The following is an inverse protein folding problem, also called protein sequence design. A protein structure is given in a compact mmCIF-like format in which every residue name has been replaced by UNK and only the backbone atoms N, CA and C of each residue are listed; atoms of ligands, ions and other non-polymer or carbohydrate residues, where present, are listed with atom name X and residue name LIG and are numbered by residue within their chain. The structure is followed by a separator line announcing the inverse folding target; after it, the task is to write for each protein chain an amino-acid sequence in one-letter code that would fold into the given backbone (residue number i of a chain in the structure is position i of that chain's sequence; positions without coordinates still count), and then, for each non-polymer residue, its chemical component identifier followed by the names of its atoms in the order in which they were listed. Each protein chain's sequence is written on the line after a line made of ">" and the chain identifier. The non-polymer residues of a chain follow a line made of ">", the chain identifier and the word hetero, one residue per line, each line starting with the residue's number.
data_IF_423431250681
#
_entry.id   IF_423431250681
#
_cell.length_a   1.000
_cell.length_b   1.000
_cell.length_c   1.000
_cell.angle_alpha   90.00
_cell.angle_beta   90.00
_cell.angle_gamma   90.00
#
_symmetry.space_group_name_H-M   'P 1'
#
loop_
_entity.id
_entity.type
_entity.pdbx_description
1 polymer ?
#
# COMPACT_ATOMS: atom_id res chain seq x y z
N UNK A 1 0.22 -3.54 -19.04
CA UNK A 1 0.56 -1.83 -19.42
C UNK A 1 -0.82 -0.83 -19.69
N UNK A 2 -1.73 -1.74 -21.04
CA UNK A 2 -2.52 -1.24 -21.11
C UNK A 2 -3.63 -0.75 -20.02
N UNK A 3 -3.43 -2.09 -19.45
CA UNK A 3 -4.53 -2.12 -18.17
C UNK A 3 -4.93 -1.18 -17.09
N UNK A 4 -3.60 -0.57 -17.50
CA UNK A 4 -3.81 0.46 -16.16
C UNK A 4 -3.90 1.99 -17.02
N UNK A 5 -4.39 2.23 -17.96
CA UNK A 5 -5.16 3.70 -18.61
C UNK A 5 -6.05 3.61 -17.84
N UNK A 6 -6.83 2.52 -18.10
CA UNK A 6 -8.44 3.03 -17.63
C UNK A 6 -8.55 3.60 -16.19
N UNK A 7 -7.23 3.86 -15.45
CA UNK A 7 -7.07 4.40 -14.31
C UNK A 7 -7.01 5.64 -14.46
N UNK A 8 -5.95 6.04 -15.46
CA UNK A 8 -6.07 6.98 -15.70
C UNK A 8 -6.77 7.98 -16.61
N UNK A 9 -7.20 7.47 -16.98
CA UNK A 9 -8.85 8.25 -17.87
C UNK A 9 -9.84 7.77 -16.86
N UNK A 10 -10.11 7.30 -15.72
CA UNK A 10 -10.91 7.17 -15.01
C UNK A 10 -10.68 8.86 -14.03
N UNK A 11 -9.83 8.84 -13.84
CA UNK A 11 -9.28 10.53 -13.02
C UNK A 11 -8.87 11.15 -14.01
N UNK A 12 -9.03 11.20 -15.33
CA UNK A 12 -9.09 12.89 -15.93
C UNK A 12 -7.83 12.59 -15.91
N UNK A 13 -6.52 12.01 -15.95
CA UNK A 13 -4.80 11.94 -15.80
C UNK A 13 -4.62 12.01 -17.23
N UNK A 14 -3.97 13.32 -17.47
CA UNK A 14 -3.12 13.48 -19.05
C UNK A 14 -2.09 12.34 -19.51
N UNK A 15 -2.13 11.69 -20.42
CA UNK A 15 -0.57 10.28 -20.99
C UNK A 15 -0.09 10.87 -21.90
N UNK A 16 0.64 10.48 -22.29
CA UNK A 16 1.76 10.41 -23.90
C UNK A 16 2.16 8.96 -23.66
N UNK A 17 1.69 8.32 -25.07
CA UNK A 17 2.17 7.07 -25.52
C UNK A 17 3.96 7.32 -25.91
N UNK A 18 5.17 6.84 -25.35
CA UNK A 18 6.72 7.05 -25.26
C UNK A 18 7.03 6.23 -26.61
N UNK A 19 6.59 4.78 -25.72
CA UNK A 19 7.00 4.03 -26.67
C UNK A 19 7.01 2.27 -26.57
N UNK A 20 6.06 1.46 -27.58
CA UNK A 20 5.75 0.07 -27.25
C UNK A 20 4.75 0.22 -25.90
N UNK A 21 3.30 0.16 -26.04
CA UNK A 21 2.97 0.32 -24.93
C UNK A 21 3.48 0.95 -23.60
N UNK A 22 4.52 1.83 -23.28
CA UNK A 22 4.30 2.82 -22.28
C UNK A 22 4.51 4.07 -22.59
N UNK A 23 3.47 4.34 -21.49
CA UNK A 23 3.01 5.64 -21.34
C UNK A 23 3.93 6.73 -20.27
N UNK A 24 3.78 7.60 -20.62
CA UNK A 24 4.38 8.66 -19.58
C UNK A 24 3.54 9.53 -19.19
N UNK A 25 3.34 10.25 -17.53
CA UNK A 25 2.22 10.81 -17.15
C UNK A 25 3.24 12.04 -16.21
N UNK A 26 2.86 13.18 -16.43
CA UNK A 26 3.00 14.11 -15.44
C UNK A 26 3.48 13.78 -13.70
N UNK A 27 3.90 13.58 -12.86
CA UNK A 27 3.50 12.99 -11.50
C UNK A 27 3.03 13.99 -10.81
N UNK A 28 3.10 15.35 -10.70
CA UNK A 28 2.24 16.11 -9.96
C UNK A 28 0.99 16.18 -10.46
N UNK A 29 0.64 16.40 -11.88
CA UNK A 29 -0.73 15.92 -12.16
C UNK A 29 -1.32 14.88 -11.90
N UNK A 30 -0.85 13.52 -11.77
CA UNK A 30 -1.57 12.21 -11.65
C UNK A 30 -1.59 12.49 -10.11
N UNK A 31 -0.30 12.59 -9.08
CA UNK A 31 -0.72 12.70 -7.81
C UNK A 31 -1.65 13.73 -7.26
N UNK A 32 -1.80 14.72 -7.73
CA UNK A 32 -2.74 15.99 -7.62
C UNK A 32 -4.16 15.24 -8.19
N UNK A 33 -4.50 14.33 -8.98
CA UNK A 33 -5.90 14.48 -9.17
C UNK A 33 -5.96 12.70 -8.37
N UNK A 34 -5.43 12.46 -8.59
CA UNK A 34 -5.92 11.27 -7.38
C UNK A 34 -5.94 11.92 -5.72
N UNK A 35 -5.45 12.65 -5.39
CA UNK A 35 -5.44 13.23 -4.16
C UNK A 35 -6.72 13.81 -4.02
N UNK A 36 -7.25 14.90 -5.12
CA UNK A 36 -8.21 15.50 -5.43
C UNK A 36 -9.52 14.93 -5.17
N UNK A 37 -9.47 13.65 -6.18
CA UNK A 37 -10.55 12.36 -6.41
C UNK A 37 -10.84 11.86 -5.01
N UNK A 38 -9.98 11.73 -4.39
CA UNK A 38 -9.94 10.27 -3.19
C UNK A 38 -10.82 12.00 -2.01
N UNK A 39 -10.56 13.04 -1.97
CA UNK A 39 -10.52 14.16 -1.01
C UNK A 39 -12.14 13.95 -1.03
N UNK A 40 -12.37 14.40 -2.68
CA UNK A 40 -13.76 14.86 -3.25
C UNK A 40 -14.84 13.47 -2.74
N UNK A 41 -14.41 12.35 -2.88
CA UNK A 41 -15.21 10.67 -2.09
C UNK A 41 -15.41 10.66 -0.53
N UNK A 42 -14.87 11.72 0.23
CA UNK A 42 -14.76 12.21 1.73
C UNK A 42 -13.89 11.29 2.70
N UNK A 43 -13.09 10.58 1.78
CA UNK A 43 -11.69 10.10 2.35
C UNK A 43 -10.91 11.06 3.57
N UNK A 44 -10.58 10.79 4.44
CA UNK A 44 -9.65 11.57 5.04
C UNK A 44 -7.82 11.33 4.62
N UNK A 45 -7.54 12.33 4.63
CA UNK A 45 -6.36 12.32 4.59
C UNK A 45 -5.67 13.06 5.06
N UNK A 46 -4.61 12.16 5.95
CA UNK A 46 -3.66 12.63 7.28
C UNK A 46 -1.90 12.66 6.69
N UNK A 47 -1.86 14.18 6.86
CA UNK A 47 -0.29 14.02 6.59
C UNK A 47 0.34 14.90 7.75
N UNK A 48 1.76 14.37 7.66
CA UNK A 48 3.18 14.18 8.84
C UNK A 48 2.17 13.31 10.12
N UNK A 49 1.68 12.57 9.70
CA UNK A 49 1.35 10.68 10.76
C UNK A 49 2.15 10.27 10.42
N UNK A 50 2.92 9.55 11.28
CA UNK A 50 3.54 8.30 11.35
C UNK A 50 2.94 6.91 12.12
N UNK A 51 3.05 6.20 11.80
CA UNK A 51 2.34 5.00 12.29
C UNK A 51 3.40 4.32 13.13
N UNK A 52 2.66 3.79 14.69
CA UNK A 52 4.11 3.41 15.57
C UNK A 52 3.86 2.10 16.07
N UNK A 53 2.68 1.39 16.24
CA UNK A 53 2.15 -0.18 15.73
C UNK A 53 0.64 0.01 15.14
N UNK A 54 0.81 -1.63 15.50
CA UNK A 54 -1.08 -2.17 15.30
C UNK A 54 -1.88 -2.35 16.21
N UNK A 55 -3.04 -2.16 16.11
CA UNK A 55 -4.06 -2.49 16.79
C UNK A 55 -4.36 -3.91 16.61
N UNK A 56 -4.20 -4.77 17.81
CA UNK A 56 -4.66 -6.44 17.24
C UNK A 56 -5.66 -7.10 18.81
N UNK A 57 -6.81 -7.37 17.91
CA UNK A 57 -7.66 -8.03 18.61
C UNK A 57 -8.36 -9.65 17.82
N UNK A 58 -8.55 -10.46 18.86
CA UNK A 58 -8.65 -12.06 18.39
C UNK A 58 -8.27 -12.37 17.09
N UNK A 59 -6.35 -12.29 17.56
CA UNK A 59 -5.69 -12.70 16.24
C UNK A 59 -5.97 -12.09 14.93
N UNK A 60 -6.67 -10.76 14.94
CA UNK A 60 -6.66 -9.68 13.75
C UNK A 60 -6.43 -8.39 14.46
N UNK A 61 -5.87 -7.68 13.05
CA UNK A 61 -5.21 -6.56 12.88
C UNK A 61 -7.16 -5.43 12.50
N UNK A 62 -7.22 -4.45 13.78
CA UNK A 62 -8.41 -3.65 14.00
C UNK A 62 -8.14 -2.59 13.96
N UNK A 63 -6.86 -2.05 13.62
CA UNK A 63 -6.72 -0.85 13.12
C UNK A 63 -5.07 -0.50 13.73
N UNK A 64 -4.92 1.09 13.98
CA UNK A 64 -3.03 1.23 14.19
C UNK A 64 -3.31 2.26 15.14
N UNK A 65 -2.39 2.32 15.70
CA UNK A 65 -1.79 3.02 16.70
C UNK A 65 -0.58 4.35 15.81
N UNK A 66 -1.14 6.05 15.99
CA UNK A 66 -0.46 6.82 15.49
C UNK A 66 -0.01 7.91 16.29
N UNK A 67 0.72 8.87 15.53
CA UNK A 67 1.00 10.09 16.26
C UNK A 67 1.27 10.92 15.19
N UNK A 68 1.71 12.10 15.84
CA UNK A 68 2.31 13.28 14.74
C UNK A 68 4.10 13.14 14.34
N UNK A 69 4.52 12.86 13.29
CA UNK A 69 5.48 12.98 13.13
C UNK A 69 6.63 13.99 13.57
N UNK A 70 6.27 15.45 13.75
CA UNK A 70 7.14 15.77 14.75
C UNK A 70 6.97 15.72 16.01
N UNK A 71 6.42 14.92 16.92
CA UNK A 71 6.69 14.25 17.78
C UNK A 71 7.21 12.89 18.26
N UNK A 72 7.54 12.31 17.50
CA UNK A 72 8.43 10.95 16.93
C UNK A 72 9.85 12.10 16.72
N UNK A 73 10.05 12.86 15.72
CA UNK A 73 10.98 13.30 15.62
C UNK A 73 11.93 14.15 16.78
N UNK A 74 10.92 14.87 17.11
CA UNK A 74 11.61 15.82 18.36
C UNK A 74 11.44 14.94 19.83
N UNK A 75 11.11 13.80 19.73
CA UNK A 75 10.62 12.82 21.00
C UNK A 75 10.04 14.07 21.99
N UNK A 76 9.02 14.25 21.22
CA UNK A 76 8.23 14.70 22.25
C UNK A 76 7.44 13.73 23.11
N UNK A 77 6.96 13.98 24.37
CA UNK A 77 6.34 13.21 25.34
C UNK A 77 4.60 13.34 24.82
N UNK A 78 3.97 12.84 23.97
CA UNK A 78 2.68 13.04 23.93
C UNK A 78 2.23 11.36 23.56
N UNK A 79 0.87 11.39 24.23
CA UNK A 79 0.68 9.67 24.02
C UNK A 79 -0.18 9.77 22.38
N UNK A 80 0.17 8.80 21.87
CA UNK A 80 -0.67 8.03 20.61
C UNK A 80 -1.95 7.92 20.50
N UNK A 81 -2.48 8.24 19.53
CA UNK A 81 -3.70 8.15 18.89
C UNK A 81 -4.18 6.86 18.33
N UNK A 82 -5.24 6.21 18.84
CA UNK A 82 -6.14 5.06 17.98
C UNK A 82 -6.81 5.11 17.10
N UNK A 83 -6.65 4.76 15.90
CA UNK A 83 -7.28 4.62 14.76
C UNK A 83 -7.83 3.08 14.34
N UNK A 84 -9.45 2.80 14.53
CA UNK A 84 -10.19 1.32 14.49
C UNK A 84 -10.40 1.42 13.28
N UNK A 85 -10.25 0.41 12.48
CA UNK A 85 -10.69 -0.05 11.58
C UNK A 85 -10.81 -1.81 11.06
N UNK A 86 -12.05 -1.69 10.10
CA UNK A 86 -12.44 -3.40 9.90
C UNK A 86 -11.41 -3.91 9.49
N UNK A 87 -10.50 -3.13 8.30
CA UNK A 87 -9.31 -3.32 7.58
C UNK A 87 -8.36 -2.72 7.32
N UNK A 88 -7.23 -2.34 7.10
CA UNK A 88 -6.23 -1.86 7.23
C UNK A 88 -5.08 -2.65 6.03
N UNK A 89 -4.80 -1.72 5.24
CA UNK A 89 -3.69 -1.92 4.03
C UNK A 89 -2.43 -1.00 4.28
N UNK A 90 -1.41 -2.16 4.14
CA UNK A 90 -0.06 -1.73 4.15
C UNK A 90 0.45 -1.17 2.83
N UNK A 91 0.38 0.30 2.21
CA UNK A 91 1.51 0.66 1.60
C UNK A 91 2.25 1.91 1.69
N UNK A 92 2.93 0.94 2.60
CA UNK A 92 4.33 2.12 2.85
C UNK A 92 5.63 1.81 2.21
N UNK A 93 5.32 0.98 0.74
CA UNK A 93 6.34 0.89 -0.61
C UNK A 93 7.47 -0.40 0.51
N UNK A 94 8.79 0.01 0.02
CA UNK A 94 9.47 -1.05 0.22
C UNK A 94 9.79 -1.02 1.51
N UNK A 95 9.49 -0.53 2.58
CA UNK A 95 10.35 -0.47 3.88
C UNK A 95 8.97 -1.76 4.04
N UNK A 96 7.71 -2.27 4.00
CA UNK A 96 6.59 -3.06 4.42
C UNK A 96 6.38 -2.64 6.12
N UNK A 97 6.39 -1.48 6.43
CA UNK A 97 6.84 -1.41 7.60
C UNK A 97 5.64 -1.90 8.99
N UNK A 98 3.92 -1.72 8.23
CA UNK A 98 2.82 -2.48 9.04
C UNK A 98 3.24 -3.98 8.97
N UNK A 99 3.75 -4.70 8.35
CA UNK A 99 3.57 -5.90 8.57
C UNK A 99 5.20 -6.39 9.23
N UNK A 100 6.16 -5.70 8.80
CA UNK A 100 7.15 -5.95 9.41
C UNK A 100 7.25 -5.73 11.45
N UNK A 101 6.54 -4.79 11.21
CA UNK A 101 6.15 -3.86 12.64
C UNK A 101 5.55 -5.48 13.32
N UNK A 102 4.02 -5.96 12.32
CA UNK A 102 3.15 -7.03 12.97
C UNK A 102 4.26 -7.83 13.48
N UNK A 103 5.16 -8.97 12.39
CA UNK A 103 6.08 -9.83 12.10
C UNK A 103 7.09 -9.82 13.58
N UNK A 104 7.62 -8.83 13.75
CA UNK A 104 8.43 -8.20 15.13
C UNK A 104 7.97 -8.45 16.27
N UNK A 105 6.46 -8.24 16.30
CA UNK A 105 6.07 -7.71 17.55
C UNK A 105 4.99 -8.70 18.31
N UNK A 106 4.70 -9.55 17.43
CA UNK A 106 3.22 -10.34 17.96
C UNK A 106 3.85 -11.59 17.61
N UNK A 107 4.96 -12.35 16.85
CA UNK A 107 5.19 -13.66 16.42
C UNK A 107 4.39 -14.05 15.48
N UNK A 108 3.80 -13.49 14.86
CA UNK A 108 2.81 -14.23 14.13
C UNK A 108 3.62 -14.69 12.62
N UNK A 109 2.19 -16.08 12.01
CA UNK A 109 2.59 -15.94 10.73
C UNK A 109 2.26 -15.33 9.46
N UNK A 110 2.49 -14.73 8.66
CA UNK A 110 2.35 -13.98 7.87
C UNK A 110 1.51 -14.81 6.44
N UNK A 111 0.35 -14.86 5.52
CA UNK A 111 0.21 -15.67 4.54
C UNK A 111 1.76 -15.03 3.45
N UNK A 112 2.87 -15.63 3.71
CA UNK A 112 4.02 -15.75 2.86
C UNK A 112 4.53 -17.25 2.84
N UNK A 113 4.86 -17.73 1.62
CA UNK A 113 5.84 -18.56 1.76
C UNK A 113 6.48 -18.92 2.79
N UNK A 114 7.53 -18.16 3.15
CA UNK A 114 8.32 -18.47 4.97
C UNK A 114 7.28 -17.78 6.21
N UNK A 115 5.99 -17.62 5.80
CA UNK A 115 5.76 -17.15 7.21
C UNK A 115 5.83 -15.97 7.36
N UNK A 116 7.03 -15.29 6.96
CA UNK A 116 7.51 -14.01 7.40
C UNK A 116 7.63 -12.64 6.27
N UNK A 117 7.71 -11.11 6.41
CA UNK A 117 8.00 -10.91 5.72
C UNK A 117 9.09 -11.43 4.95
N UNK A 118 9.79 -11.74 3.80
CA UNK A 118 10.81 -11.51 2.34
C UNK A 118 11.50 -10.52 2.40
N UNK A 119 11.40 -9.49 2.29
CA UNK A 119 12.32 -8.67 1.65
C UNK A 119 12.31 -8.79 0.23
N UNK A 120 12.61 -7.48 -0.18
CA UNK A 120 12.62 -7.56 -2.10
C UNK A 120 14.13 -8.23 -2.31
N UNK A 121 13.88 -8.57 -3.81
CA UNK A 121 15.26 -8.77 -4.40
C UNK A 121 15.71 -7.13 -5.23
N UNK A 122 16.51 -7.53 -5.79
CA UNK A 122 17.29 -6.71 -6.70
C UNK A 122 16.62 -6.58 -8.20
N UNK A 123 16.59 -4.97 -8.41
CA UNK A 123 15.61 -4.62 -9.58
C UNK A 123 15.43 -4.92 -10.62
N UNK A 124 14.05 -5.49 -10.89
CA UNK A 124 13.55 -5.94 -12.21
C UNK A 124 12.74 -5.33 -12.82
N UNK A 125 12.30 -4.53 -13.77
CA UNK A 125 11.21 -3.82 -13.85
C UNK A 125 9.72 -4.68 -14.01
N UNK A 126 10.28 -5.81 -15.43
CA UNK A 126 9.22 -6.15 -16.00
C UNK A 126 8.66 -7.41 -14.45
N UNK A 127 9.68 -7.71 -14.21
CA UNK A 127 8.94 -8.48 -13.39
C UNK A 127 8.61 -8.08 -12.16
N UNK A 128 8.82 -7.07 -11.51
CA UNK A 128 8.33 -6.58 -10.39
C UNK A 128 6.53 -5.84 -11.45
N UNK A 129 6.65 -5.62 -12.11
CA UNK A 129 5.34 -4.85 -12.28
C UNK A 129 4.11 -6.02 -12.56
N UNK A 130 4.88 -6.92 -13.07
CA UNK A 130 3.26 -8.31 -13.13
C UNK A 130 3.20 -8.58 -11.78
N UNK A 131 4.61 -9.09 -10.65
CA UNK A 131 3.85 -9.43 -9.53
C UNK A 131 3.36 -8.75 -8.49
N UNK A 132 3.24 -7.34 -8.78
CA UNK A 132 2.94 -6.12 -7.59
C UNK A 132 1.29 -7.08 -7.50
N UNK A 133 0.74 -6.73 -8.88
CA UNK A 133 -0.65 -7.30 -8.51
C UNK A 133 -0.92 -8.63 -8.37
N UNK A 134 -0.02 -9.62 -8.60
CA UNK A 134 -0.20 -11.36 -8.26
C UNK A 134 -0.13 -11.29 -6.28
N UNK A 135 1.24 -10.32 -5.87
CA UNK A 135 1.29 -10.23 -4.73
C UNK A 135 0.13 -9.36 -4.00
N UNK A 136 -0.37 -8.25 -4.41
CA UNK A 136 -1.30 -7.98 -3.47
C UNK A 136 -2.60 -8.53 -2.99
N UNK A 137 -3.07 -8.86 -1.62
CA UNK A 137 -3.78 -9.97 -1.39
C UNK A 137 -3.88 -9.54 0.24
N UNK A 138 -4.27 -10.28 1.55
CA UNK A 138 -4.44 -10.07 2.58
C UNK A 138 -3.28 -11.10 3.11
N UNK A 139 -2.33 -10.83 3.78
CA UNK A 139 -1.61 -10.78 4.62
C UNK A 139 -1.52 -11.61 6.39
N UNK A 140 -2.22 -11.05 6.58
CA UNK A 140 -2.39 -11.64 7.93
C UNK A 140 -4.39 -11.08 8.12
N UNK A 141 -5.05 -11.44 9.03
CA UNK A 141 -6.69 -11.10 9.05
C UNK A 141 -6.50 -9.53 9.22
N UNK A 142 -7.35 -9.64 8.71
CA UNK A 142 -7.57 -7.86 8.89
C UNK A 142 -6.28 -6.64 7.93
N UNK A 143 -5.54 -7.21 7.82
CA UNK A 143 -3.90 -6.73 7.25
C UNK A 143 -3.97 -7.11 5.88
N UNK A 144 -4.04 -6.19 5.00
CA UNK A 144 -3.80 -6.14 2.80
C UNK A 144 -2.23 -5.62 2.73
N UNK A 145 -2.09 -5.70 2.01
CA UNK A 145 -0.27 -5.24 1.22
C UNK A 145 -1.14 -4.96 -0.29
N UNK A 146 -0.56 -3.50 -0.73
CA UNK A 146 -0.32 -3.00 -2.33
C UNK A 146 0.62 -2.43 -2.34
N UNK A 147 1.21 -2.11 -4.15
CA UNK A 147 2.36 -1.48 -4.41
C UNK A 147 3.53 -2.43 -3.70
N UNK A 148 4.49 -1.66 -3.76
CA UNK A 148 5.51 -2.22 -3.48
C UNK A 148 5.98 -2.99 -2.30
N UNK A 149 4.94 -2.86 -1.48
CA UNK A 149 4.83 -3.35 0.00
C UNK A 149 4.33 -4.67 -0.04
N UNK A 150 3.62 -4.67 -1.31
CA UNK A 150 3.29 -6.54 -1.46
C UNK A 150 4.43 -7.13 -2.07
N UNK A 151 4.77 -6.66 -3.28
CA UNK A 151 6.23 -7.32 -3.12
C UNK A 151 7.65 -7.54 -2.20
N UNK A 152 7.85 -6.29 -1.69
CA UNK A 152 8.60 -6.47 -0.12
C UNK A 152 8.14 -7.84 0.71
N UNK A 153 6.84 -7.58 0.75
CA UNK A 153 6.15 -8.68 1.87
C UNK A 153 6.72 -10.15 1.10
N UNK A 154 6.37 -10.51 -0.07
CA UNK A 154 6.54 -11.80 -0.63
C UNK A 154 7.89 -11.98 -1.52
N UNK A 155 8.50 -11.16 -1.20
CA UNK A 155 10.27 -11.50 -1.87
C UNK A 155 10.36 -11.41 -3.23
N UNK A 156 9.66 -10.33 -3.49
CA UNK A 156 9.61 -10.08 -5.41
C UNK A 156 10.42 -8.97 -5.44
N UNK A 157 10.57 -8.72 -6.52
CA UNK A 157 12.01 -7.99 -7.40
C UNK A 157 11.49 -6.61 -7.17
N UNK A 158 12.60 -5.28 -6.88
CA UNK A 158 12.28 -4.03 -6.48
C UNK A 158 11.52 -3.65 -8.13
N UNK A 159 10.74 -2.63 -7.75
CA UNK A 159 10.59 -2.11 -9.55
C UNK A 159 10.79 -0.78 -9.30
N UNK A 160 11.27 -0.14 -10.53
CA UNK A 160 11.72 1.22 -10.73
C UNK A 160 10.28 1.98 -11.22
N UNK A 161 10.54 3.15 -12.03
CA UNK A 161 10.01 4.69 -11.52
C UNK A 161 8.80 4.29 -12.54
N UNK A 162 8.21 2.84 -12.89
CA UNK A 162 6.67 2.55 -13.54
C UNK A 162 5.63 2.13 -12.31
N UNK A 163 4.29 2.79 -12.43
CA UNK A 163 3.68 2.79 -11.98
C UNK A 163 2.28 2.14 -12.05
N UNK A 164 2.25 1.09 -13.07
CA UNK A 164 1.13 0.37 -13.98
C UNK A 164 0.62 -0.17 -12.66
N UNK A 165 1.55 -1.52 -12.46
CA UNK A 165 1.00 -2.56 -11.25
C UNK A 165 1.09 -1.98 -10.67
N UNK A 166 1.40 -0.93 -9.57
CA UNK A 166 0.94 0.00 -8.74
C UNK A 166 -0.66 0.55 -8.36
N UNK A 167 -0.89 0.82 -9.40
CA UNK A 167 -2.23 1.18 -9.76
C UNK A 167 -3.12 0.11 -9.52
N UNK A 168 -2.57 -0.77 -10.52
CA UNK A 168 -3.63 -2.07 -10.68
C UNK A 168 -4.13 -2.40 -9.16
N UNK A 169 -2.53 -2.67 -8.79
CA UNK A 169 -2.59 -2.66 -7.46
C UNK A 169 -3.27 -2.38 -6.47
N UNK A 170 -3.55 -1.10 -6.21
CA UNK A 170 -4.27 -0.49 -5.80
C UNK A 170 -5.98 -0.53 -5.90
N UNK A 171 -6.51 -0.54 -7.12
CA UNK A 171 -7.95 -1.33 -7.16
C UNK A 171 -8.24 -2.71 -7.19
N UNK A 172 -6.94 -3.53 -7.06
CA UNK A 172 -7.18 -5.13 -6.97
C UNK A 172 -7.49 -4.75 -5.05
N UNK A 173 -6.52 -4.54 -4.44
CA UNK A 173 -6.95 -4.44 -3.10
C UNK A 173 -8.25 -3.43 -2.52
N UNK A 174 -8.57 -2.97 -3.21
CA UNK A 174 -10.21 -2.10 -2.33
C UNK A 174 -11.06 -3.09 -3.16
N UNK A 175 -10.88 -3.66 -4.24
CA UNK A 175 -12.03 -4.76 -4.98
C UNK A 175 -11.98 -5.71 -3.96
N UNK A 176 -11.26 -6.08 -3.84
CA UNK A 176 -10.57 -7.51 -2.57
C UNK A 176 -11.55 -7.17 -0.81
N UNK A 177 -11.32 -5.81 -0.53
CA UNK A 177 -12.13 -5.33 0.63
C UNK A 177 -13.26 -5.07 0.48
N UNK A 178 -13.60 -4.57 -0.70
CA UNK A 178 -15.36 -3.88 -0.58
C UNK A 178 -16.05 -5.49 -1.24
N UNK A 179 -15.30 -6.59 -1.46
CA UNK A 179 -15.94 -7.89 -1.68
C UNK A 179 -16.47 -8.58 0.16
N UNK A 180 -15.33 -8.24 0.65
CA UNK A 180 -15.05 -8.87 2.42
C UNK A 180 -16.45 -7.78 3.02
N UNK A 181 -16.48 -6.56 2.80
CA UNK A 181 -17.42 -5.91 3.70
C UNK A 181 -19.22 -6.43 3.06
N UNK A 182 -19.34 -6.90 2.13
CA UNK A 182 -20.15 -6.73 0.91
C UNK A 182 -20.74 -8.22 1.77
N UNK A 183 -20.51 -9.01 2.36
CA UNK A 183 -20.28 -10.64 2.75
C UNK A 183 -20.69 -10.11 4.10
#
# INVERSE_FOLDING_TARGET
>A
QHEAIHILNNFNINYKEYKNNYYVVDSIEATSALIYNAAKTGVKIFNCISVEDLVIHNNKVTGLVINWTPVHRESLHVDPLIIIAKYTIDSTGHDCELAKTLERKNNVKLNTPTGKVMGERSLSIDEAEKTTIDNTKEIFNGLYVCGMAANGVSGSFRMGPIFGGMLLSGEKVANLIIAKLEN
#
